data_IF_217638241758
#
_entry.id   IF_217638241758
#
_cell.length_a   1.000
_cell.length_b   1.000
_cell.length_c   1.000
_cell.angle_alpha   90.00
_cell.angle_beta   90.00
_cell.angle_gamma   90.00
#
_symmetry.space_group_name_H-M   'P 1'
#
loop_
_entity.id
_entity.type
_entity.pdbx_description
1 polymer ?
#
# COMPACT_ATOMS: atom_id res chain seq x y z
N UNK A 1 -9.16 -0.47 9.99
CA UNK A 1 -8.32 -0.42 8.91
C UNK A 1 -6.85 -0.97 9.64
N UNK A 2 -6.90 -2.21 8.98
CA UNK A 2 -5.44 -3.13 9.14
C UNK A 2 -4.48 -2.79 8.59
N UNK A 3 -4.64 -3.42 7.18
CA UNK A 3 -3.65 -3.30 6.00
C UNK A 3 -3.55 -2.35 5.14
N UNK A 4 -2.60 -1.57 4.72
CA UNK A 4 -2.50 -0.17 4.26
C UNK A 4 -1.91 -0.45 2.73
N UNK A 5 -2.39 -0.72 2.29
CA UNK A 5 -1.69 -0.82 0.68
C UNK A 5 -1.38 0.68 0.38
N UNK A 6 0.20 0.71 -0.29
CA UNK A 6 0.72 2.21 -1.12
C UNK A 6 1.50 1.79 -2.51
N UNK A 7 0.63 2.78 -2.97
CA UNK A 7 1.25 2.47 -4.62
C UNK A 7 1.34 3.89 -5.24
N UNK A 8 1.95 4.04 -6.56
CA UNK A 8 1.84 5.08 -6.89
C UNK A 8 0.84 5.18 -8.43
N UNK A 9 0.83 6.40 -8.82
CA UNK A 9 -0.19 6.96 -10.18
C UNK A 9 0.00 8.48 -10.24
N UNK A 10 1.18 8.18 -11.72
CA UNK A 10 1.38 9.36 -12.77
C UNK A 10 2.32 9.90 -11.71
N UNK A 11 3.36 8.99 -10.70
CA UNK A 11 4.38 9.54 -10.11
C UNK A 11 4.06 9.89 -8.44
N UNK A 12 2.97 9.62 -8.42
CA UNK A 12 2.59 10.65 -7.19
C UNK A 12 2.31 9.05 -6.34
N UNK A 13 2.61 9.29 -4.99
CA UNK A 13 2.38 8.06 -4.15
C UNK A 13 0.92 7.80 -3.54
N UNK A 14 0.16 7.29 -3.30
CA UNK A 14 -0.87 7.05 -2.76
C UNK A 14 -1.31 6.06 -1.18
N UNK A 15 -2.21 5.86 -0.46
CA UNK A 15 -2.40 4.95 0.63
C UNK A 15 -3.98 4.38 0.81
N UNK A 16 -4.00 3.55 0.48
CA UNK A 16 -5.76 3.10 1.35
C UNK A 16 -5.36 1.79 2.27
N UNK A 17 -6.60 2.22 3.43
CA UNK A 17 -6.93 1.03 4.33
C UNK A 17 -7.92 -0.12 4.12
N UNK A 18 -7.68 -1.22 4.62
CA UNK A 18 -8.13 -2.30 4.35
C UNK A 18 -8.06 -2.88 5.44
N UNK A 19 -9.20 -3.33 5.53
CA UNK A 19 -9.51 -4.79 7.05
C UNK A 19 -8.68 -5.90 7.06
N UNK A 20 -8.87 -6.31 5.74
CA UNK A 20 -8.50 -7.88 4.97
C UNK A 20 -7.13 -7.71 4.43
N UNK A 21 -6.92 -8.78 4.63
CA UNK A 21 -5.58 -8.91 3.71
C UNK A 21 -5.79 -8.94 2.02
N UNK A 22 -6.69 -9.99 2.02
CA UNK A 22 -7.24 -10.71 0.69
C UNK A 22 -7.65 -9.20 0.30
N UNK A 23 -8.12 -8.41 0.15
CA UNK A 23 -8.62 -7.19 -0.26
C UNK A 23 -7.50 -6.51 -0.80
N UNK A 24 -6.90 -6.40 0.04
CA UNK A 24 -5.38 -5.50 -0.54
C UNK A 24 -4.54 -5.73 -1.26
N UNK A 25 -4.83 -7.43 -1.23
CA UNK A 25 -3.78 -8.08 -2.27
C UNK A 25 -4.28 -7.88 -3.62
N UNK A 26 -6.07 -8.08 -3.40
CA UNK A 26 -7.00 -7.95 -4.92
C UNK A 26 -6.90 -6.91 -5.16
N UNK A 27 -6.48 -5.68 -4.38
CA UNK A 27 -6.56 -4.46 -5.07
C UNK A 27 -5.13 -4.04 -5.81
N UNK A 28 -3.96 -4.69 -5.07
CA UNK A 28 -2.56 -4.13 -5.91
C UNK A 28 -2.42 -4.71 -7.32
N UNK A 29 -3.19 -6.23 -6.90
CA UNK A 29 -3.12 -7.18 -8.29
C UNK A 29 -3.99 -6.38 -9.52
N UNK A 30 -5.55 -6.50 -9.16
CA UNK A 30 -6.14 -5.82 -10.54
C UNK A 30 -5.53 -4.23 -10.76
N UNK A 31 -5.02 -3.48 -9.72
CA UNK A 31 -4.51 -1.76 -9.62
C UNK A 31 -3.51 -2.36 -10.83
N UNK A 32 -2.69 -3.22 -10.78
CA UNK A 32 -1.30 -3.12 -11.51
C UNK A 32 -2.22 -3.71 -13.39
N UNK A 33 -2.64 -5.07 -13.48
CA UNK A 33 -3.13 -5.36 -14.33
C UNK A 33 -3.99 -4.88 -15.24
N UNK A 34 -5.01 -3.84 -14.64
CA UNK A 34 -6.23 -3.18 -15.31
C UNK A 34 -6.51 -1.62 -15.22
N UNK A 35 -5.60 -1.02 -13.97
CA UNK A 35 -5.56 0.27 -13.86
C UNK A 35 -4.27 1.11 -13.96
N UNK A 36 -3.05 0.58 -14.44
CA UNK A 36 -1.83 0.97 -14.42
C UNK A 36 -1.05 1.75 -13.08
N UNK A 37 -1.79 0.74 -12.16
CA UNK A 37 -0.60 1.58 -11.04
C UNK A 37 0.40 0.78 -10.74
N UNK A 38 1.08 1.27 -10.05
CA UNK A 38 2.49 0.97 -9.35
C UNK A 38 2.75 0.78 -8.06
N UNK A 39 1.74 -0.81 -8.01
CA UNK A 39 2.00 -0.92 -6.28
C UNK A 39 3.34 -1.32 -5.84
N UNK A 40 3.41 -0.72 -4.54
CA UNK A 40 4.50 -0.56 -3.74
C UNK A 40 4.76 -1.64 -2.67
N UNK A 41 3.63 -2.33 -2.04
CA UNK A 41 3.30 -2.64 -1.23
C UNK A 41 2.34 -2.69 -0.06
N UNK A 42 1.88 -3.84 1.11
CA UNK A 42 1.41 -3.48 2.09
C UNK A 42 1.90 -3.07 2.89
N UNK A 43 1.46 -1.90 4.34
CA UNK A 43 1.88 -1.90 5.20
C UNK A 43 0.87 -2.98 6.57
N UNK A 44 1.47 -3.32 7.60
CA UNK A 44 0.27 -3.87 8.51
C UNK A 44 0.72 -3.06 9.52
N UNK A 45 -0.40 -2.28 10.02
CA UNK A 45 -0.74 -1.36 10.92
C UNK A 45 -0.75 -2.07 12.51
N UNK A 46 -0.81 -3.44 12.24
CA UNK A 46 -0.97 -3.81 14.25
C UNK A 46 0.60 -4.13 13.91
N UNK A 47 1.24 -4.54 13.35
CA UNK A 47 2.47 -5.17 13.59
C UNK A 47 4.22 -4.72 12.91
N UNK A 48 3.32 -3.50 12.41
CA UNK A 48 4.53 -2.56 11.99
C UNK A 48 5.44 -3.19 10.67
N UNK A 49 4.72 -4.40 10.03
CA UNK A 49 5.34 -5.19 9.05
C UNK A 49 5.11 -4.74 7.49
N UNK A 50 6.46 -4.70 6.74
CA UNK A 50 5.74 -4.41 5.38
C UNK A 50 6.06 -5.44 4.33
N UNK A 51 5.40 -5.14 3.60
CA UNK A 51 5.25 -6.82 2.45
C UNK A 51 5.23 -6.18 1.49
N UNK A 52 6.21 -5.90 0.62
CA UNK A 52 6.67 -5.58 -0.69
C UNK A 52 5.75 -6.35 -1.95
N UNK A 53 5.02 -5.67 -2.93
CA UNK A 53 4.50 -6.22 -3.76
C UNK A 53 5.58 -7.10 -4.94
N UNK A 54 4.87 -8.46 -4.94
CA UNK A 54 6.01 -8.89 -6.32
C UNK A 54 4.65 -9.32 -6.83
N UNK A 55 4.90 -9.07 -8.56
CA UNK A 55 4.01 -9.75 -9.58
C UNK A 55 4.49 -10.79 -9.73
N UNK A 56 4.11 -11.82 -10.11
CA UNK A 56 4.44 -13.20 -10.43
C UNK A 56 5.96 -13.47 -9.90
N UNK A 57 6.23 -13.17 -8.78
CA UNK A 57 7.71 -13.28 -8.20
C UNK A 57 8.51 -12.36 -8.67
N UNK A 58 8.09 -11.78 -9.37
CA UNK A 58 8.93 -10.27 -9.43
C UNK A 58 8.69 -9.34 -8.58
N UNK A 59 9.38 -8.50 -8.06
CA UNK A 59 9.55 -6.88 -7.53
C UNK A 59 9.47 -6.38 -8.71
N UNK A 60 8.14 -5.58 -8.77
CA UNK A 60 7.68 -4.43 -10.19
C UNK A 60 8.37 -2.86 -9.50
N UNK A 61 8.59 -2.62 -8.59
CA UNK A 61 8.99 -1.55 -8.10
C UNK A 61 10.00 -1.49 -7.24
N UNK A 62 11.25 -0.82 -7.48
CA UNK A 62 12.22 -0.60 -6.16
C UNK A 62 12.43 0.55 -5.33
N UNK A 63 10.94 0.42 -4.99
CA UNK A 63 10.77 1.43 -3.25
C UNK A 63 11.03 0.78 -2.66
N UNK A 64 11.88 1.28 -1.58
CA UNK A 64 12.86 0.99 0.30
C UNK A 64 11.29 0.91 0.38
N UNK A 65 11.11 -0.34 1.68
CA UNK A 65 10.23 -0.55 2.52
C UNK A 65 9.80 0.28 3.35
N UNK A 66 11.15 1.95 3.46
CA UNK A 66 10.86 2.95 4.27
C UNK A 66 10.15 3.67 3.74
N UNK A 67 10.03 4.05 2.55
CA UNK A 67 8.96 5.12 1.77
C UNK A 67 7.16 4.11 1.82
N UNK A 68 7.29 2.97 2.13
CA UNK A 68 5.76 2.23 2.22
C UNK A 68 5.21 2.71 3.44
N UNK A 69 6.61 2.14 4.40
CA UNK A 69 6.11 2.51 6.04
C UNK A 69 5.63 3.76 6.19
N UNK A 70 6.71 4.89 5.69
CA UNK A 70 5.94 6.41 5.52
C UNK A 70 4.63 6.95 5.42
N UNK A 71 4.80 6.50 4.03
CA UNK A 71 3.32 6.61 2.89
C UNK A 71 1.83 6.24 3.72
N UNK A 72 2.00 4.79 4.62
CA UNK A 72 1.18 4.25 5.47
C UNK A 72 1.06 4.72 6.88
N UNK A 73 1.63 5.30 7.34
CA UNK A 73 1.30 6.32 8.55
C UNK A 73 1.27 7.29 8.67
N UNK A 74 1.72 8.12 7.16
CA UNK A 74 1.24 9.80 6.93
C UNK A 74 -0.55 9.65 6.59
N UNK A 75 -0.72 8.64 5.77
CA UNK A 75 -2.08 8.27 5.73
C UNK A 75 -2.93 8.02 7.19
N UNK A 76 -2.29 7.11 7.84
CA UNK A 76 -2.73 6.81 9.22
C UNK A 76 -3.10 7.75 9.67
N UNK A 77 -2.16 8.93 9.83
CA UNK A 77 -2.09 10.01 10.74
C UNK A 77 -3.62 10.93 10.32
N UNK A 78 -3.82 11.09 8.68
CA UNK A 78 -4.45 12.04 7.93
C UNK A 78 -5.59 11.23 8.72
N UNK A 79 -5.92 9.91 8.77
CA UNK A 79 -7.19 9.35 9.05
C UNK A 79 -8.23 9.84 10.31
N UNK A 80 -6.98 10.00 11.50
CA UNK A 80 -7.06 10.11 13.01
C UNK A 80 -7.02 11.12 13.00
N UNK A 81 -6.99 12.33 12.28
CA UNK A 81 -7.27 13.89 11.99
C UNK A 81 -8.62 14.29 11.78
N UNK A 82 -9.35 13.28 10.71
CA UNK A 82 -10.33 13.82 10.09
C UNK A 82 -11.60 13.32 11.21
N UNK A 83 -11.48 11.99 12.15
CA UNK A 83 -12.31 12.07 13.26
C UNK A 83 -12.76 12.60 14.88
N UNK A 84 -11.49 13.46 15.01
CA UNK A 84 -11.29 14.62 16.17
C UNK A 84 -12.65 15.61 15.78
#
# INVERSE_FOLDING_TARGET
>A
MRYIVVFAQQEIGYAVGFDNTSDAHDFLFWGYEEYDLVPYGIFDALTGEVWPYEHRGERISDVDDQIISRTALDYLKAAIRHTT
#
